data_IF_435952296516
#
_entry.id   IF_435952296516
#
_cell.length_a   1.000
_cell.length_b   1.000
_cell.length_c   1.000
_cell.angle_alpha   90.00
_cell.angle_beta   90.00
_cell.angle_gamma   90.00
#
_symmetry.space_group_name_H-M   'P 1'
#
loop_
_entity.id
_entity.type
_entity.pdbx_description
1 polymer ?
#
# COMPACT_ATOMS: atom_id res chain seq x y z
N UNK A 1 -13.15 13.08 5.92
CA UNK A 1 -12.80 11.97 4.78
C UNK A 1 -12.19 10.51 5.03
N UNK A 2 -10.77 10.86 5.38
CA UNK A 2 -10.02 9.44 6.30
C UNK A 2 -11.04 8.28 6.42
N UNK A 3 -11.43 8.64 7.41
CA UNK A 3 -12.49 7.79 8.39
C UNK A 3 -13.51 7.10 7.58
N UNK A 4 -14.47 8.33 7.09
CA UNK A 4 -15.33 7.68 6.22
C UNK A 4 -14.89 6.40 5.12
N UNK A 5 -13.69 6.72 4.53
CA UNK A 5 -12.91 5.96 3.75
C UNK A 5 -12.27 4.57 4.27
N UNK A 6 -11.93 4.74 5.37
CA UNK A 6 -11.79 3.67 5.94
C UNK A 6 -12.98 2.71 7.03
N UNK A 7 -13.88 3.46 7.12
CA UNK A 7 -15.15 2.52 7.69
C UNK A 7 -15.70 1.63 6.29
N UNK A 8 -15.98 2.48 5.05
CA UNK A 8 -16.34 1.89 3.85
C UNK A 8 -15.21 0.67 3.63
N UNK A 9 -13.83 0.79 3.54
CA UNK A 9 -13.51 -0.08 3.47
C UNK A 9 -13.66 -1.43 4.75
N UNK A 10 -13.42 -1.21 5.74
CA UNK A 10 -13.90 -2.40 6.56
C UNK A 10 -15.18 -3.12 6.62
N UNK A 11 -16.63 -1.93 6.16
CA UNK A 11 -17.87 -2.81 5.87
C UNK A 11 -17.78 -3.52 4.66
N UNK A 12 -16.89 -2.81 3.15
CA UNK A 12 -17.24 -3.96 2.06
C UNK A 12 -16.41 -5.16 2.19
N UNK A 13 -14.81 -5.07 3.22
CA UNK A 13 -14.12 -6.51 3.41
C UNK A 13 -15.11 -7.47 4.32
N UNK A 14 -15.76 -6.91 5.05
CA UNK A 14 -16.39 -7.42 6.00
C UNK A 14 -17.68 -8.61 5.10
N UNK A 15 -18.57 -7.99 4.01
CA UNK A 15 -19.53 -8.71 3.68
C UNK A 15 -18.77 -9.90 2.46
N UNK A 16 -17.88 -9.27 2.22
CA UNK A 16 -17.09 -10.47 1.45
C UNK A 16 -16.25 -11.55 2.08
N UNK A 17 -16.27 -11.62 3.62
CA UNK A 17 -16.00 -12.38 4.47
C UNK A 17 -14.45 -12.16 4.38
N UNK A 18 -13.63 -11.16 3.73
CA UNK A 18 -12.12 -11.35 3.41
C UNK A 18 -11.42 -10.38 4.96
N UNK A 19 -10.71 -11.17 5.61
CA UNK A 19 -10.13 -10.47 6.69
C UNK A 19 -8.95 -9.63 6.27
N UNK A 20 -8.71 -8.54 6.45
CA UNK A 20 -7.83 -7.59 6.47
C UNK A 20 -6.99 -7.29 7.54
N UNK A 21 -5.80 -6.47 7.33
CA UNK A 21 -4.83 -5.66 8.67
C UNK A 21 -5.22 -4.48 7.93
N UNK A 22 -5.87 -3.28 8.90
CA UNK A 22 -6.01 -1.92 7.94
C UNK A 22 -5.84 -1.53 9.29
N UNK A 23 -4.90 -0.37 9.25
CA UNK A 23 -4.42 0.35 10.28
C UNK A 23 -5.65 1.73 10.18
N UNK A 24 -6.73 1.75 11.32
CA UNK A 24 -7.67 2.47 12.15
C UNK A 24 -7.68 3.82 11.87
N UNK A 25 -6.59 4.33 11.81
CA UNK A 25 -5.63 5.92 11.77
C UNK A 25 -5.39 6.40 10.47
N UNK A 26 -4.74 5.55 9.84
CA UNK A 26 -4.13 5.64 8.67
C UNK A 26 -4.74 5.19 7.69
N UNK A 27 -5.31 4.20 7.85
CA UNK A 27 -6.06 3.49 6.21
C UNK A 27 -5.24 2.29 5.87
N UNK A 28 -3.82 2.09 6.12
CA UNK A 28 -2.83 1.25 5.72
C UNK A 28 -3.17 0.07 6.15
N UNK A 29 -3.16 -0.84 4.93
CA UNK A 29 -3.68 -1.95 4.87
C UNK A 29 -2.40 -2.76 4.84
N UNK A 30 -1.69 -3.57 5.35
CA UNK A 30 -0.53 -4.69 6.03
C UNK A 30 -0.81 -6.28 5.11
N UNK A 31 0.13 -6.34 4.81
CA UNK A 31 -0.06 -7.73 4.30
C UNK A 31 1.63 -8.81 3.97
N UNK A 32 1.42 -10.16 4.93
CA UNK A 32 2.19 -10.79 4.98
C UNK A 32 2.96 -10.72 3.17
N UNK A 33 4.38 -10.42 3.36
CA UNK A 33 5.33 -11.08 2.17
C UNK A 33 4.75 -12.70 1.57
N UNK A 34 4.51 -13.62 2.55
CA UNK A 34 4.72 -14.84 2.38
C UNK A 34 3.26 -15.58 1.39
N UNK A 35 2.26 -14.51 1.52
CA UNK A 35 0.65 -14.53 0.49
C UNK A 35 1.04 -14.28 -0.62
N UNK A 36 1.90 -13.42 -0.97
CA UNK A 36 2.18 -12.66 -2.45
C UNK A 36 3.68 -13.81 -2.58
N UNK A 37 4.31 -13.90 -2.30
CA UNK A 37 6.04 -14.15 -2.96
C UNK A 37 6.86 -15.43 -2.03
N UNK A 38 7.07 -16.29 -2.73
CA UNK A 38 8.44 -17.28 -2.33
C UNK A 38 9.48 -16.52 -1.75
N UNK A 39 10.48 -17.19 -1.18
CA UNK A 39 11.04 -16.88 -0.52
C UNK A 39 11.92 -16.17 -1.49
N UNK A 40 12.98 -15.24 -1.14
CA UNK A 40 13.62 -14.23 -1.85
C UNK A 40 13.51 -13.59 -3.44
N UNK A 41 11.80 -13.90 -3.05
CA UNK A 41 11.21 -14.29 -4.88
C UNK A 41 10.48 -12.21 -5.13
N UNK A 42 10.54 -11.81 -6.30
CA UNK A 42 9.61 -10.71 -6.24
C UNK A 42 8.27 -11.25 -7.40
N UNK A 43 8.62 -11.86 -7.79
CA UNK A 43 7.54 -12.75 -8.88
C UNK A 43 6.24 -12.79 -7.91
N UNK A 44 5.23 -12.49 -8.30
CA UNK A 44 3.57 -12.62 -7.32
C UNK A 44 3.05 -14.09 -7.65
N UNK A 45 3.36 -15.21 -6.53
CA UNK A 45 2.89 -16.49 -7.11
C UNK A 45 1.30 -16.86 -7.01
N UNK A 46 0.94 -17.93 -6.80
CA UNK A 46 -0.41 -18.03 -8.16
C UNK A 46 -1.55 -17.81 -6.53
N UNK A 47 -1.22 -18.16 -5.39
CA UNK A 47 -1.86 -17.36 -4.33
C UNK A 47 -1.94 -16.23 -3.93
N UNK A 48 -0.55 -15.63 -4.09
CA UNK A 48 -0.95 -14.43 -4.12
C UNK A 48 -1.58 -13.04 -5.39
N UNK A 49 -2.10 -14.05 -6.36
CA UNK A 49 -2.76 -13.79 -7.16
C UNK A 49 -3.97 -13.75 -6.76
N UNK A 50 -4.47 -14.94 -6.81
CA UNK A 50 -6.02 -15.29 -5.92
C UNK A 50 -6.52 -14.31 -4.98
N UNK A 51 -5.01 -13.77 -4.48
CA UNK A 51 -5.61 -13.03 -2.87
C UNK A 51 -5.90 -11.48 -3.61
N UNK A 52 -5.14 -10.96 -4.64
CA UNK A 52 -5.16 -9.83 -5.57
C UNK A 52 -6.28 -9.62 -5.86
N UNK A 53 -6.83 -10.41 -6.50
CA UNK A 53 -7.83 -11.06 -7.45
C UNK A 53 -9.27 -10.39 -6.50
N UNK A 54 -9.22 -11.16 -5.42
CA UNK A 54 -10.22 -10.68 -4.35
C UNK A 54 -10.30 -9.20 -3.83
N UNK A 55 -9.06 -8.94 -3.27
CA UNK A 55 -8.84 -7.35 -2.44
C UNK A 55 -9.09 -6.35 -3.60
N UNK A 56 -8.52 -6.28 -5.25
CA UNK A 56 -8.46 -5.09 -5.48
C UNK A 56 -9.60 -4.54 -5.69
N UNK A 57 -10.74 -5.52 -6.61
CA UNK A 57 -12.14 -5.02 -7.04
C UNK A 57 -12.78 -4.41 -5.78
N UNK A 58 -12.59 -4.69 -4.69
CA UNK A 58 -13.15 -4.18 -3.24
C UNK A 58 -12.70 -2.79 -3.20
N UNK A 59 -11.08 -2.61 -2.88
CA UNK A 59 -10.25 -1.66 -2.58
C UNK A 59 -10.19 -0.34 -3.63
N UNK A 60 -10.27 -0.78 -4.67
CA UNK A 60 -10.39 0.04 -6.01
C UNK A 60 -11.19 0.74 -5.74
N UNK A 61 -12.54 -0.49 -5.89
CA UNK A 61 -14.14 -0.05 -5.87
C UNK A 61 -14.35 1.19 -5.17
N UNK A 62 -13.63 1.39 -3.88
CA UNK A 62 -14.36 1.92 -2.56
C UNK A 62 -13.49 3.70 -2.80
N UNK A 63 -12.15 3.28 -3.63
CA UNK A 63 -11.20 4.31 -3.32
C UNK A 63 -11.86 5.61 -4.92
N UNK A 64 -11.85 4.50 -5.79
CA UNK A 64 -12.77 5.01 -6.68
C UNK A 64 -14.07 5.31 -6.67
N UNK A 65 -14.43 5.17 -6.10
CA UNK A 65 -16.31 5.16 -5.81
C UNK A 65 -16.62 7.06 -6.17
N UNK A 66 -17.92 7.03 -6.72
CA UNK A 66 -17.84 8.47 -6.69
C UNK A 66 -17.94 9.15 -5.57
N UNK A 67 -17.99 8.83 -4.40
CA UNK A 67 -18.11 9.35 -3.28
C UNK A 67 -16.45 10.10 -3.20
N UNK A 68 -15.76 9.07 -3.23
CA UNK A 68 -13.84 9.44 -3.28
C UNK A 68 -13.16 9.70 -3.99
N UNK A 69 -13.70 9.44 -5.16
CA UNK A 69 -12.27 9.13 -6.07
C UNK A 69 -11.55 10.45 -6.47
N UNK A 70 -12.45 11.92 -6.35
CA UNK A 70 -11.84 12.74 -6.42
C UNK A 70 -10.89 13.35 -5.16
N UNK A 71 -10.86 12.88 -4.63
CA UNK A 71 -10.36 13.07 -2.45
C UNK A 71 -8.68 12.25 -2.72
N UNK A 72 -8.55 11.36 -3.32
CA UNK A 72 -6.96 10.57 -3.82
C UNK A 72 -6.34 11.19 -4.67
N UNK A 73 -4.79 11.38 -3.63
CA UNK A 73 -3.88 12.09 -4.68
C UNK A 73 -2.63 10.82 -4.99
N UNK A 74 -2.83 9.78 -3.73
CA UNK A 74 -2.16 8.74 -4.19
C UNK A 74 -2.35 7.38 -3.92
N UNK A 75 -2.32 6.14 -4.38
CA UNK A 75 -2.21 5.37 -3.69
C UNK A 75 -0.50 4.26 -3.68
N UNK A 76 -0.03 4.12 -3.10
CA UNK A 76 1.30 3.81 -2.80
C UNK A 76 1.07 2.28 -2.18
N UNK A 77 1.82 1.20 -3.08
CA UNK A 77 2.62 -0.21 -2.50
C UNK A 77 3.89 0.14 -2.29
N UNK A 78 3.92 -0.42 -1.20
CA UNK A 78 4.95 -0.22 -0.46
C UNK A 78 5.84 -1.34 0.18
N UNK A 79 6.74 -1.97 0.10
CA UNK A 79 7.46 -3.23 -0.12
C UNK A 79 8.30 -3.11 1.20
N UNK A 80 8.75 -3.71 2.37
CA UNK A 80 9.53 -4.08 3.68
C UNK A 80 9.68 -5.23 3.94
N UNK A 81 11.19 -5.21 4.21
CA UNK A 81 11.82 -6.79 4.54
C UNK A 81 12.56 -6.99 6.29
N UNK A 82 12.82 -7.82 6.54
CA UNK A 82 13.33 -7.96 7.69
C UNK A 82 14.88 -7.56 7.79
N UNK A 83 15.77 -7.59 8.46
CA UNK A 83 16.77 -7.33 8.61
C UNK A 83 17.73 -8.49 8.34
N UNK A 84 17.67 -9.10 7.58
CA UNK A 84 18.83 -10.23 7.44
C UNK A 84 19.14 -9.96 5.65
N UNK A 85 20.41 -9.86 5.53
CA UNK A 85 21.13 -9.36 4.32
C UNK A 85 21.25 -8.22 3.92
N UNK A 86 22.00 -7.09 3.39
CA UNK A 86 21.63 -6.27 3.24
C UNK A 86 21.04 -5.15 2.74
N UNK A 87 21.34 -4.13 3.08
CA UNK A 87 20.62 -2.79 2.88
C UNK A 87 20.26 -2.52 1.23
N UNK A 88 21.35 -2.83 0.81
CA UNK A 88 21.04 -2.06 -1.02
C UNK A 88 20.12 -3.83 -1.56
N UNK A 89 20.60 -5.08 -1.23
CA UNK A 89 19.53 -6.09 -1.73
C UNK A 89 18.50 -6.03 -1.21
N UNK A 90 18.20 -5.75 -0.02
CA UNK A 90 16.56 -5.28 0.66
C UNK A 90 16.09 -4.58 -0.09
N UNK A 91 17.03 -3.53 0.02
CA UNK A 91 16.28 -1.92 -1.06
C UNK A 91 15.54 -2.44 -2.62
N UNK A 92 16.39 -2.88 -3.52
CA UNK A 92 16.32 -3.80 -4.79
C UNK A 92 15.05 -5.02 -4.40
N UNK A 93 14.76 -5.91 -3.26
CA UNK A 93 13.90 -7.02 -3.42
C UNK A 93 12.75 -6.48 -3.42
N UNK A 94 12.62 -4.92 -2.14
CA UNK A 94 11.08 -4.44 -1.34
C UNK A 94 10.86 -3.68 -2.71
N UNK A 95 11.38 -3.18 -3.43
CA UNK A 95 10.73 -2.34 -4.76
C UNK A 95 10.36 -3.16 -6.03
N UNK A 96 10.90 -4.09 -6.04
CA UNK A 96 10.77 -5.12 -7.30
C UNK A 96 9.48 -5.63 -6.24
N UNK A 97 9.25 -5.89 -5.43
CA UNK A 97 8.54 -6.64 -4.85
C UNK A 97 6.63 -5.48 -5.17
N UNK A 98 7.48 -4.72 -4.35
CA UNK A 98 6.19 -3.36 -4.35
C UNK A 98 5.72 -3.23 -6.69
N UNK A 99 6.74 -2.98 -7.45
CA UNK A 99 6.84 -3.10 -8.49
C UNK A 99 5.97 -3.92 -9.11
N UNK A 100 5.99 -5.17 -8.91
CA UNK A 100 5.12 -6.41 -9.22
C UNK A 100 3.58 -5.98 -8.77
N UNK A 101 3.13 -5.94 -7.79
CA UNK A 101 2.15 -5.70 -7.02
C UNK A 101 1.60 -4.42 -8.24
N UNK A 102 2.40 -3.32 -8.77
CA UNK A 102 1.64 -2.46 -9.21
C UNK A 102 1.79 -3.19 -11.07
N UNK A 103 2.36 -3.54 -11.65
CA UNK A 103 2.10 -4.00 -13.12
C UNK A 103 1.19 -5.10 -13.14
N UNK A 104 0.55 -5.85 -12.12
CA UNK A 104 -0.37 -7.00 -11.98
C UNK A 104 -1.55 -6.13 -12.04
N UNK A 105 -1.73 -4.71 -10.84
CA UNK A 105 -2.71 -3.94 -11.35
C UNK A 105 -3.34 -3.14 -12.18
N UNK A 106 -2.32 -3.17 -13.21
CA UNK A 106 -2.46 -2.16 -13.93
C UNK A 106 -2.26 -3.41 -15.43
N UNK A 107 -1.74 -4.22 -15.61
CA UNK A 107 -1.63 -4.83 -16.67
C UNK A 107 -2.98 -6.47 -16.87
N UNK A 108 -2.65 -7.15 -15.22
CA UNK A 108 -3.18 -8.27 -15.54
C UNK A 108 -4.23 -8.55 -14.85
N UNK A 109 -4.57 -7.05 -13.88
CA UNK A 109 -5.57 -7.99 -12.78
C UNK A 109 -7.02 -7.38 -14.08
N UNK A 110 -8.23 -8.20 -13.04
CA UNK A 110 -9.53 -8.29 -13.35
C UNK A 110 -10.31 -6.57 -13.25
N UNK A 111 -9.22 -5.49 -12.89
CA UNK A 111 -10.05 -3.94 -13.16
C UNK A 111 -10.38 -3.78 -14.52
N UNK A 112 -11.20 -2.39 -14.43
CA UNK A 112 -11.71 -2.36 -15.67
C UNK A 112 -10.96 -1.68 -16.59
N UNK A 113 -10.48 -1.16 -17.39
CA UNK A 113 -10.00 -0.33 -18.36
C UNK A 113 -9.76 1.07 -17.64
N UNK A 114 -11.30 1.18 -17.92
CA UNK A 114 -11.58 2.79 -16.96
C UNK A 114 -10.67 2.68 -15.66
N UNK A 115 -10.76 1.72 -14.89
CA UNK A 115 -10.24 1.92 -13.65
C UNK A 115 -8.25 1.37 -13.70
N UNK A 116 -8.24 1.06 -14.53
CA UNK A 116 -6.61 0.70 -14.83
C UNK A 116 -5.80 2.38 -15.63
N UNK A 117 -6.89 2.60 -15.88
CA UNK A 117 -6.20 4.35 -16.66
C UNK A 117 -6.51 5.07 -15.38
N UNK A 118 -7.49 5.36 -14.42
CA UNK A 118 -7.26 6.20 -13.07
C UNK A 118 -6.28 5.73 -12.47
N UNK A 119 -6.43 4.38 -12.17
CA UNK A 119 -5.55 3.83 -10.80
C UNK A 119 -3.69 4.82 -11.58
N UNK A 120 -3.22 4.75 -12.68
CA UNK A 120 -2.20 4.64 -13.68
C UNK A 120 -2.04 6.58 -13.47
N UNK A 121 -2.82 6.77 -12.91
CA UNK A 121 -2.41 8.74 -12.77
C UNK A 121 -1.88 8.94 -11.53
N UNK A 122 -2.33 7.33 -10.53
CA UNK A 122 -1.95 7.82 -8.63
C UNK A 122 -1.27 7.02 -8.67
N UNK A 123 -1.30 5.78 -9.02
CA UNK A 123 -0.46 4.52 -7.90
C UNK A 123 1.06 4.24 -8.03
N UNK A 124 2.13 4.35 -7.36
CA UNK A 124 3.43 4.48 -7.14
C UNK A 124 3.79 2.92 -6.49
N UNK A 125 5.26 2.91 -6.48
CA UNK A 125 5.54 1.91 -5.85
C UNK A 125 6.95 2.53 -5.20
N UNK A 126 7.49 1.63 -3.37
CA UNK A 126 8.12 2.17 -3.29
C UNK A 126 8.76 1.16 -1.94
N UNK A 127 9.89 1.20 -2.74
CA UNK A 127 10.61 -0.22 -1.64
C UNK A 127 11.44 0.81 -0.29
N UNK A 128 11.34 -0.17 0.98
CA UNK A 128 11.77 0.54 2.17
C UNK A 128 13.05 -0.30 2.76
N UNK A 129 13.45 -1.53 1.85
CA UNK A 129 14.13 -2.37 2.49
C UNK A 129 13.90 -1.94 3.69
N UNK A 130 14.72 -2.38 4.54
CA UNK A 130 14.56 -2.71 6.12
C UNK A 130 14.29 -1.47 7.18
N UNK A 131 14.20 -0.58 6.83
CA UNK A 131 13.95 1.08 7.14
C UNK A 131 13.08 1.32 8.43
N UNK A 132 11.83 -0.04 8.71
CA UNK A 132 10.86 0.57 9.30
C UNK A 132 10.62 -0.87 9.66
N UNK A 133 11.50 -2.10 10.75
CA UNK A 133 10.92 -3.05 10.88
C UNK A 133 9.83 -2.78 12.13
N UNK A 134 9.57 -4.12 12.13
CA UNK A 134 8.33 -4.56 13.27
C UNK A 134 8.84 -4.69 14.60
N UNK A 135 8.78 -4.33 15.32
CA UNK A 135 9.16 -4.72 16.38
C UNK A 135 8.13 -5.72 17.86
N UNK A 136 8.49 -7.00 18.11
CA UNK A 136 7.70 -7.46 19.11
C UNK A 136 7.82 -7.00 20.76
N UNK A 137 6.89 -7.46 21.58
CA UNK A 137 6.67 -7.31 22.83
C UNK A 137 8.02 -6.73 23.64
N UNK A 138 8.91 -7.70 23.08
CA UNK A 138 10.45 -7.76 24.33
C UNK A 138 11.33 -6.64 23.35
N UNK A 139 10.68 -6.10 22.35
CA UNK A 139 11.57 -5.00 21.44
C UNK A 139 12.62 -5.26 20.47
N UNK A 140 12.34 -6.46 20.42
CA UNK A 140 13.34 -7.46 19.25
C UNK A 140 12.36 -7.09 18.20
N UNK A 141 13.36 -7.20 16.96
CA UNK A 141 12.94 -7.52 15.47
C UNK A 141 12.13 -8.72 15.06
N UNK A 142 10.75 -8.09 14.86
CA UNK A 142 9.67 -9.64 14.26
C UNK A 142 10.40 -9.77 13.29
N UNK A 143 10.85 -10.82 12.44
CA UNK A 143 11.24 -10.95 11.41
C UNK A 143 10.40 -11.44 10.10
N UNK A 144 9.65 -12.19 11.09
CA UNK A 144 8.35 -12.52 9.83
C UNK A 144 7.01 -11.36 9.50
N UNK A 145 6.86 -10.44 10.70
CA UNK A 145 6.10 -9.34 10.37
C UNK A 145 6.51 -8.17 10.11
N UNK A 146 7.86 -7.95 9.51
CA UNK A 146 8.69 -7.15 9.20
C UNK A 146 8.84 -7.35 7.68
N UNK A 147 8.69 -8.91 7.21
CA UNK A 147 8.62 -8.97 5.27
C UNK A 147 6.60 -8.81 5.19
N UNK A 148 6.60 -7.59 4.81
CA UNK A 148 5.17 -7.10 4.12
C UNK A 148 5.40 -6.42 3.36
N UNK A 149 4.16 -5.87 2.59
CA UNK A 149 3.73 -5.17 1.77
C UNK A 149 2.53 -4.68 2.43
N UNK A 150 2.41 -3.11 1.66
CA UNK A 150 1.66 -1.95 2.58
C UNK A 150 1.09 -1.57 1.57
N UNK A 151 -0.13 -1.29 1.68
CA UNK A 151 -1.18 -1.07 0.73
C UNK A 151 -1.86 0.85 1.36
N UNK A 152 -1.60 1.88 1.07
CA UNK A 152 -0.98 3.15 1.38
C UNK A 152 -2.13 4.14 0.69
N UNK A 153 -2.79 4.66 0.72
CA UNK A 153 -3.40 6.16 -0.01
C UNK A 153 -3.64 7.71 0.78
N UNK A 154 -3.10 8.23 -0.26
CA UNK A 154 -3.20 9.56 0.68
C UNK A 154 -4.22 10.56 -0.27
N UNK A 155 -4.79 11.62 0.78
CA UNK A 155 -5.50 12.34 0.32
C UNK A 155 -4.93 13.64 -0.24
N UNK A 156 -5.74 14.19 -1.01
CA UNK A 156 -5.59 15.83 -1.57
C UNK A 156 -5.65 17.10 -0.67
N UNK A 157 -6.17 16.48 0.18
CA UNK A 157 -6.60 17.46 1.69
C UNK A 157 -4.78 17.74 2.65
N UNK A 158 -4.19 16.48 2.19
CA UNK A 158 -3.02 16.57 3.24
C UNK A 158 -1.40 16.84 1.84
N UNK A 159 -1.99 16.88 1.23
CA UNK A 159 -0.83 17.41 -0.02
C UNK A 159 -1.33 18.42 0.37
N UNK A 160 -2.00 19.76 0.35
CA UNK A 160 -2.78 20.85 0.63
C UNK A 160 -1.80 21.30 1.70
N UNK A 161 -2.07 20.69 2.94
CA UNK A 161 -1.60 20.97 4.14
C UNK A 161 -0.22 21.48 4.13
N UNK A 162 0.48 19.98 3.56
CA UNK A 162 1.84 20.00 3.02
C UNK A 162 2.97 21.36 2.32
N UNK A 163 1.87 21.47 1.35
CA UNK A 163 2.06 22.70 0.86
C UNK A 163 2.34 24.11 1.30
N UNK A 164 1.13 24.17 2.32
CA UNK A 164 0.54 25.24 2.87
C UNK A 164 1.63 25.14 3.87
N UNK A 165 1.68 24.71 4.51
CA UNK A 165 3.16 24.35 5.87
C UNK A 165 4.53 24.87 4.98
N UNK A 166 5.05 24.37 3.84
CA UNK A 166 6.57 24.51 2.70
C UNK A 166 6.14 26.28 3.26
N UNK A 167 5.08 27.20 2.45
CA UNK A 167 5.03 28.25 2.00
C UNK A 167 5.36 29.16 3.05
N UNK A 168 4.80 28.44 4.56
CA UNK A 168 5.33 29.41 5.81
C UNK A 168 6.34 29.17 6.27
N UNK A 169 7.03 28.03 6.36
CA UNK A 169 8.41 27.56 6.61
C UNK A 169 9.28 28.70 5.69
N UNK A 170 9.05 28.86 4.08
CA UNK A 170 9.70 29.42 3.29
C UNK A 170 9.87 31.32 3.73
N UNK A 171 8.58 31.60 4.27
CA UNK A 171 8.24 33.30 4.76
C UNK A 171 9.08 33.14 5.83
N UNK A 172 9.62 32.40 6.72
CA UNK A 172 9.86 32.53 8.51
C UNK A 172 11.41 32.83 8.18
N UNK A 173 12.39 32.27 6.79
CA UNK A 173 13.44 32.31 6.80
C UNK A 173 13.93 34.27 5.90
N UNK A 174 12.85 34.92 5.62
CA UNK A 174 13.07 36.03 4.93
C UNK A 174 13.40 36.91 6.40
#
# INVERSE_FOLDING_TARGET
VKQEIIEALNQEFSKEEIAINIDQQTGAIVFDASILYDRSKSEIKGEGIQFLDRFLPIYIGVLFSSEFKDDIAEIIIEGHTDTDSGYMYNLGLSQDRALSVVEYCLSDSSLSKEQKEQLRSVITANGRSFSNPVYDADGKVDLAKSRRVEVKFRLKDEEMIQELQGILERGDTQ
#
